data_IF_368213650357
#
_entry.id   IF_368213650357
#
_cell.length_a   1.000
_cell.length_b   1.000
_cell.length_c   1.000
_cell.angle_alpha   90.00
_cell.angle_beta   90.00
_cell.angle_gamma   90.00
#
_symmetry.space_group_name_H-M   'P 1'
#
loop_
_entity.id
_entity.type
_entity.pdbx_description
1 polymer ?
#
# COMPACT_ATOMS: atom_id res chain seq x y z
N UNK A 1 -18.91 7.87 10.07
CA UNK A 1 -18.21 7.00 9.05
C UNK A 1 -18.68 6.94 7.64
N UNK A 2 -19.79 7.65 7.34
CA UNK A 2 -20.40 8.26 5.99
C UNK A 2 -19.31 9.75 5.58
N UNK A 3 -19.23 10.55 6.27
CA UNK A 3 -18.56 11.75 6.37
C UNK A 3 -17.08 11.83 6.02
N UNK A 4 -16.37 10.63 6.59
CA UNK A 4 -15.24 10.67 6.24
C UNK A 4 -15.17 10.08 4.77
N UNK A 5 -16.11 9.06 4.28
CA UNK A 5 -15.72 8.47 3.14
C UNK A 5 -15.54 9.66 2.22
N UNK A 6 -16.86 10.14 2.03
CA UNK A 6 -16.86 11.68 1.24
C UNK A 6 -15.94 12.16 1.08
N UNK A 7 -15.74 12.82 2.04
CA UNK A 7 -14.14 13.72 1.84
C UNK A 7 -12.77 12.89 1.34
N UNK A 8 -12.61 11.95 1.62
CA UNK A 8 -11.56 11.08 0.84
C UNK A 8 -12.05 10.91 -0.96
N UNK A 9 -13.09 11.08 -1.46
CA UNK A 9 -13.23 10.71 -2.40
C UNK A 9 -13.55 12.23 -3.13
N UNK A 10 -13.71 13.32 -2.21
CA UNK A 10 -13.54 14.35 -2.99
C UNK A 10 -12.44 14.88 -2.66
N UNK A 11 -11.69 14.63 -1.59
CA UNK A 11 -10.04 14.99 -1.88
C UNK A 11 -9.28 14.38 -2.65
N UNK A 12 -9.72 13.06 -3.04
CA UNK A 12 -8.67 12.21 -3.68
C UNK A 12 -9.16 12.80 -5.60
N UNK A 13 -10.38 13.02 -5.93
CA UNK A 13 -10.44 13.71 -7.31
C UNK A 13 -9.62 14.93 -7.86
N UNK A 14 -9.10 15.90 -6.64
CA UNK A 14 -8.43 16.72 -7.02
C UNK A 14 -6.71 16.24 -6.51
N UNK A 15 -6.20 16.53 -8.10
CA UNK A 15 -5.20 16.53 -8.58
C UNK A 15 -4.04 16.84 -8.02
N UNK A 16 -4.43 17.71 -6.58
CA UNK A 16 -3.20 18.41 -5.97
C UNK A 16 -2.11 17.18 -4.82
N UNK A 17 -0.92 17.58 -5.09
CA UNK A 17 -0.29 16.44 -4.26
C UNK A 17 -0.82 16.53 -2.49
N UNK A 18 -1.06 17.85 -2.11
CA UNK A 18 -1.35 18.40 -0.93
C UNK A 18 -2.75 17.79 -0.61
N UNK A 19 -3.82 17.67 -1.25
CA UNK A 19 -4.91 16.79 -1.38
C UNK A 19 -5.20 15.04 -1.33
N UNK A 20 -4.22 14.67 -2.19
CA UNK A 20 -3.97 13.27 -1.65
C UNK A 20 -3.01 13.25 -0.26
N UNK A 21 -1.63 13.21 0.12
CA UNK A 21 -1.10 13.46 1.18
C UNK A 21 -2.74 13.60 2.20
N UNK A 22 -3.38 14.51 2.61
CA UNK A 22 -4.57 14.64 3.52
C UNK A 22 -5.43 13.06 3.27
N UNK A 23 -6.09 13.08 2.11
CA UNK A 23 -6.45 11.64 1.50
C UNK A 23 -5.49 10.34 2.42
N UNK A 24 -4.50 10.62 1.92
CA UNK A 24 -3.81 9.70 2.65
C UNK A 24 -3.94 9.61 4.56
N UNK A 25 -3.53 10.63 4.65
CA UNK A 25 -3.47 10.40 6.20
C UNK A 25 -5.06 10.19 7.05
N UNK A 26 -5.80 10.27 6.87
CA UNK A 26 -7.01 10.24 7.07
C UNK A 26 -7.41 8.78 6.62
N UNK A 27 -7.38 8.01 5.47
CA UNK A 27 -7.09 6.66 5.34
C UNK A 27 -6.20 6.14 6.43
N UNK A 28 -5.02 6.38 6.96
CA UNK A 28 -4.02 5.72 7.43
C UNK A 28 -4.60 6.15 9.03
N UNK A 29 -4.92 6.91 9.19
CA UNK A 29 -5.42 7.09 10.74
C UNK A 29 -7.43 6.25 10.68
N UNK A 30 -8.03 5.92 10.15
CA UNK A 30 -9.14 5.24 9.84
C UNK A 30 -8.79 3.31 9.95
N UNK A 31 -7.50 2.95 9.21
CA UNK A 31 -6.89 1.49 9.79
C UNK A 31 -6.57 1.36 11.00
N UNK A 32 -5.93 2.77 11.28
CA UNK A 32 -5.06 2.63 12.64
C UNK A 32 -6.44 2.34 14.14
N UNK A 33 -7.72 3.02 13.70
CA UNK A 33 -8.77 3.49 14.32
C UNK A 33 -9.42 2.16 14.44
N UNK A 34 -9.67 1.31 13.38
CA UNK A 34 -10.05 0.15 13.19
C UNK A 34 -9.78 -1.46 14.05
N UNK A 35 -9.14 -0.97 15.04
CA UNK A 35 -8.39 -1.78 15.95
C UNK A 35 -9.27 -2.84 16.90
N UNK A 36 -10.31 -2.09 17.00
CA UNK A 36 -11.35 -2.77 18.07
C UNK A 36 -13.16 -2.85 17.10
N UNK A 37 -12.75 -2.58 15.78
CA UNK A 37 -13.79 -2.90 14.95
C UNK A 37 -14.33 -4.48 14.99
N UNK A 38 -15.57 -4.56 14.51
CA UNK A 38 -16.08 -5.99 13.96
C UNK A 38 -15.52 -6.40 13.12
N UNK A 39 -15.50 -7.26 12.61
CA UNK A 39 -15.31 -7.86 10.75
C UNK A 39 -16.19 -7.76 10.07
N UNK A 40 -17.12 -6.91 10.34
CA UNK A 40 -18.25 -6.47 9.19
C UNK A 40 -17.57 -5.22 8.59
N UNK A 41 -17.36 -4.48 10.40
CA UNK A 41 -17.36 -2.95 9.97
C UNK A 41 -15.74 -2.69 8.86
N UNK A 42 -14.47 -4.07 9.67
CA UNK A 42 -13.85 -3.99 8.56
C UNK A 42 -13.57 -4.56 7.58
N UNK A 43 -14.44 -5.84 6.75
CA UNK A 43 -14.82 -5.83 5.48
C UNK A 43 -15.77 -4.68 4.66
N UNK A 44 -16.07 -3.73 5.67
CA UNK A 44 -16.93 -2.54 4.83
C UNK A 44 -15.46 -1.41 4.31
N UNK A 45 -15.14 -1.34 5.80
CA UNK A 45 -13.39 -0.20 5.08
C UNK A 45 -12.69 -0.43 4.44
N UNK A 46 -12.37 -1.61 3.94
CA UNK A 46 -11.21 -1.99 3.23
C UNK A 46 -12.36 -2.30 1.64
N UNK A 47 -13.31 -3.03 1.95
CA UNK A 47 -14.24 -2.52 0.56
C UNK A 47 -14.30 -1.15 -0.19
N UNK A 48 -14.35 -0.28 0.63
CA UNK A 48 -14.25 1.32 0.02
C UNK A 48 -12.86 1.87 0.29
N UNK A 49 -12.01 0.90 0.84
CA UNK A 49 -10.66 2.26 0.81
C UNK A 49 -9.65 1.63 -0.26
N UNK A 50 -9.73 -0.13 -0.77
CA UNK A 50 -8.98 -0.42 -1.60
C UNK A 50 -9.24 0.27 -2.80
N UNK A 51 -9.93 0.69 -3.28
CA UNK A 51 -10.37 0.79 -5.19
C UNK A 51 -9.46 2.36 -4.68
N UNK A 52 -9.51 3.14 -3.31
CA UNK A 52 -8.62 4.68 -3.48
C UNK A 52 -7.23 4.67 -2.83
N UNK A 53 -6.78 3.49 -2.56
CA UNK A 53 -5.47 3.27 -1.97
C UNK A 53 -4.52 2.79 -3.18
N UNK A 54 -5.12 2.36 -4.63
CA UNK A 54 -4.12 2.25 -5.91
C UNK A 54 -3.92 4.11 -6.44
N UNK A 55 -4.81 5.10 -6.18
CA UNK A 55 -4.70 5.96 -6.23
C UNK A 55 -3.97 7.20 -5.24
N UNK A 56 -4.35 6.67 -4.10
CA UNK A 56 -3.63 7.35 -3.23
C UNK A 56 -1.27 7.13 -3.00
N UNK A 57 -1.00 7.60 -2.65
CA UNK A 57 0.43 7.70 -2.62
C UNK A 57 0.41 6.67 -1.06
N UNK A 58 0.21 5.82 -0.77
CA UNK A 58 0.41 4.79 0.36
C UNK A 58 1.31 5.50 1.56
N UNK A 59 2.45 6.07 1.46
CA UNK A 59 3.65 5.66 1.97
C UNK A 59 3.30 6.09 3.58
N UNK A 60 2.36 7.07 3.77
CA UNK A 60 1.70 7.39 5.15
C UNK A 60 1.21 6.62 6.00
N UNK A 61 1.37 5.60 5.51
CA UNK A 61 0.20 4.35 6.83
C UNK A 61 1.05 3.36 7.54
N UNK A 62 2.25 3.09 7.42
CA UNK A 62 3.08 1.96 7.93
C UNK A 62 4.10 2.81 9.11
N UNK A 63 4.15 4.10 9.19
CA UNK A 63 4.96 4.89 10.47
C UNK A 63 5.31 4.02 11.87
N UNK A 64 4.17 2.98 12.13
CA UNK A 64 3.84 2.53 13.62
C UNK A 64 4.41 0.86 13.72
N UNK A 65 4.76 0.70 14.94
CA UNK A 65 5.29 -0.73 15.15
C UNK A 65 3.77 -1.45 15.48
N UNK A 66 2.59 -1.55 14.37
CA UNK A 66 1.94 -2.21 13.99
C UNK A 66 1.62 -3.85 13.65
N UNK A 67 1.05 -4.22 14.82
CA UNK A 67 0.98 -6.36 14.21
C UNK A 67 0.18 -6.07 12.83
N UNK A 68 1.23 -7.28 12.08
CA UNK A 68 1.06 -7.87 10.91
C UNK A 68 -0.48 -8.34 10.63
N UNK A 69 -0.79 -8.88 12.03
CA UNK A 69 -1.92 -9.63 12.08
C UNK A 69 -3.20 -8.83 11.37
N UNK A 70 -3.04 -7.87 12.25
CA UNK A 70 -4.41 -6.44 12.05
C UNK A 70 -4.15 -6.06 10.58
N UNK A 71 -2.97 -5.89 10.40
CA UNK A 71 -2.27 -5.08 8.90
C UNK A 71 -2.49 -6.21 7.44
N UNK A 72 -2.59 -7.53 7.85
CA UNK A 72 -2.83 -8.64 6.58
C UNK A 72 -3.09 -8.26 5.56
N UNK A 73 -4.89 -7.42 5.30
CA UNK A 73 -5.23 -6.79 4.61
C UNK A 73 -4.78 -5.97 3.39
N UNK A 74 -4.08 -4.32 4.16
CA UNK A 74 -2.53 -3.63 3.67
C UNK A 74 -1.77 -4.40 3.00
N UNK A 75 -0.96 -5.59 4.09
CA UNK A 75 -0.03 -6.04 3.10
C UNK A 75 -0.16 -7.12 1.63
N UNK A 76 -1.34 -7.61 2.11
CA UNK A 76 -1.79 -8.38 0.75
C UNK A 76 -1.95 -7.56 -0.25
N UNK A 77 -2.96 -6.43 0.17
CA UNK A 77 -2.90 -5.34 -0.81
C UNK A 77 -1.82 -4.60 -1.77
N UNK A 78 -0.50 -4.48 -0.59
CA UNK A 78 0.68 -3.96 -1.55
C UNK A 78 1.17 -5.52 -2.26
N UNK A 79 1.01 -6.31 -1.81
CA UNK A 79 1.60 -7.75 -2.65
C UNK A 79 0.84 -7.91 -3.86
N UNK A 80 -0.40 -7.96 -4.31
CA UNK A 80 -1.08 -7.95 -5.47
C UNK A 80 -1.10 -6.79 -6.03
N UNK A 81 -0.37 -5.97 -5.45
CA UNK A 81 -0.13 -4.42 -6.30
C UNK A 81 1.31 -4.64 -7.41
N UNK A 82 2.17 -5.47 -6.73
CA UNK A 82 3.13 -5.96 -7.08
C UNK A 82 3.56 -7.33 -8.13
N UNK A 83 2.77 -7.93 -7.85
CA UNK A 83 2.98 -9.27 -8.18
C UNK A 83 1.80 -9.40 -9.45
N UNK A 84 0.55 -8.76 -8.93
CA UNK A 84 -0.40 -9.17 -10.24
C UNK A 84 -0.56 -7.73 -11.32
N UNK A 85 0.25 -6.64 -10.72
CA UNK A 85 -0.46 -5.70 -12.24
C UNK A 85 0.97 -5.49 -12.89
N UNK A 86 0.87 -6.34 -13.15
CA UNK A 86 2.26 -5.89 -14.33
C UNK A 86 1.64 -5.27 -15.64
N UNK A 87 0.39 -4.50 -15.51
CA UNK A 87 -0.18 -3.93 -16.61
C UNK A 87 -0.29 -2.58 -16.83
N UNK A 88 0.63 -1.76 -15.96
CA UNK A 88 1.04 -0.46 -15.58
C UNK A 88 2.14 -0.17 -16.02
N UNK A 89 2.54 -0.01 -17.43
CA UNK A 89 3.72 -0.26 -18.39
C UNK A 89 4.65 1.20 -18.09
N UNK A 90 4.36 1.66 -16.91
CA UNK A 90 5.17 3.02 -16.80
C UNK A 90 6.42 2.54 -15.12
N UNK A 91 7.83 2.64 -15.78
CA UNK A 91 8.92 2.22 -15.35
C UNK A 91 9.00 3.52 -13.66
N UNK A 92 8.65 4.33 -14.05
CA UNK A 92 8.06 5.33 -12.75
C UNK A 92 7.30 4.64 -11.32
N UNK A 93 5.50 4.28 -11.93
CA UNK A 93 4.84 3.88 -10.81
C UNK A 93 5.51 2.19 -10.54
N UNK A 94 6.36 1.32 -11.27
CA UNK A 94 6.75 0.44 -10.60
C UNK A 94 7.84 0.58 -9.79
N UNK A 95 8.68 1.45 -9.98
CA UNK A 95 9.73 2.45 -9.09
C UNK A 95 8.70 2.17 -7.58
N UNK A 96 7.67 3.14 -7.76
CA UNK A 96 7.09 3.91 -6.61
C UNK A 96 6.48 2.41 -5.85
N UNK A 97 5.94 1.64 -6.49
CA UNK A 97 5.73 0.06 -5.99
C UNK A 97 6.50 -0.45 -5.08
N UNK A 98 7.68 -0.52 -5.61
CA UNK A 98 8.81 -1.09 -5.01
C UNK A 98 9.35 -0.24 -4.13
N UNK A 99 9.01 1.02 -3.87
CA UNK A 99 9.33 1.85 -2.44
C UNK A 99 8.36 1.39 -1.78
N UNK A 100 7.18 1.60 -1.85
CA UNK A 100 6.47 0.72 -0.95
C UNK A 100 6.76 -0.65 -0.18
N UNK A 101 7.15 -1.28 -1.30
CA UNK A 101 7.64 -2.58 -0.55
C UNK A 101 8.77 -2.38 0.99
N UNK A 102 9.44 -1.11 0.39
CA UNK A 102 10.63 -1.27 1.39
C UNK A 102 9.60 -0.44 2.61
N UNK A 103 8.65 -0.24 3.26
CA UNK A 103 7.89 0.28 3.99
C UNK A 103 7.66 -1.60 4.82
N UNK A 104 7.20 -2.16 4.06
CA UNK A 104 7.41 -3.34 4.60
C UNK A 104 8.21 -4.04 5.37
N UNK A 105 9.53 -3.43 5.15
CA UNK A 105 10.88 -3.68 6.41
C UNK A 105 10.63 -3.73 7.63
N UNK A 106 9.58 -2.59 8.16
CA UNK A 106 9.12 -2.67 9.47
C UNK A 106 8.55 -4.36 10.32
N UNK A 107 8.09 -5.11 9.17
CA UNK A 107 7.27 -6.25 9.28
C UNK A 107 8.49 -7.49 9.38
N UNK A 108 9.72 -7.21 9.17
CA UNK A 108 10.67 -8.31 9.20
C UNK A 108 10.30 -9.74 9.09
N UNK A 109 10.64 -10.12 10.20
CA UNK A 109 10.73 -11.49 10.57
C UNK A 109 9.39 -12.20 10.63
N UNK A 110 8.41 -11.21 10.86
CA UNK A 110 6.91 -11.61 11.62
C UNK A 110 5.98 -11.98 10.30
N UNK A 111 6.58 -11.62 8.90
CA UNK A 111 6.14 -11.76 7.74
C UNK A 111 6.66 -12.75 6.69
N UNK A 112 7.31 -14.10 6.87
CA UNK A 112 8.04 -14.63 6.21
C UNK A 112 7.66 -15.14 4.92
N UNK A 113 6.20 -15.34 4.66
CA UNK A 113 5.52 -15.84 3.29
C UNK A 113 5.54 -14.96 2.60
N UNK A 114 5.00 -13.76 2.85
CA UNK A 114 5.07 -12.29 2.13
C UNK A 114 6.64 -12.15 1.41
N UNK A 115 7.68 -11.82 2.32
CA UNK A 115 9.40 -12.04 1.80
C UNK A 115 9.69 -12.47 0.61
N UNK A 116 9.26 -14.41 0.85
CA UNK A 116 9.28 -14.78 0.10
C UNK A 116 8.77 -14.98 -1.37
N UNK A 117 7.72 -14.59 -1.46
CA UNK A 117 7.03 -13.78 -2.56
C UNK A 117 7.24 -13.07 -3.37
N UNK A 118 7.46 -12.06 -2.63
CA UNK A 118 8.46 -10.62 -3.07
C UNK A 118 9.54 -11.21 -3.31
N UNK A 119 10.70 -11.93 -2.87
CA UNK A 119 11.52 -12.17 -3.24
C UNK A 119 11.81 -12.62 -4.36
N UNK A 120 10.90 -13.88 -4.39
CA UNK A 120 11.03 -14.35 -6.01
C UNK A 120 10.50 -13.62 -7.11
N UNK A 121 9.46 -12.84 -6.87
CA UNK A 121 9.24 -11.86 -7.98
C UNK A 121 10.52 -11.00 -8.11
N UNK A 122 11.12 -10.58 -7.33
CA UNK A 122 12.26 -9.39 -7.50
C UNK A 122 12.81 -10.22 -8.04
N UNK A 123 13.70 -11.29 -8.26
CA UNK A 123 14.78 -12.01 -8.94
C UNK A 123 14.15 -11.59 -10.75
N UNK A 124 12.95 -12.08 -10.43
CA UNK A 124 12.78 -11.67 -12.09
C UNK A 124 12.95 -10.53 -12.85
N UNK A 125 12.98 -9.57 -11.63
CA UNK A 125 13.04 -7.97 -12.53
C UNK A 125 14.43 -7.34 -12.23
N UNK A 126 15.52 -8.48 -11.90
CA UNK A 126 16.69 -7.44 -11.65
C UNK A 126 17.57 -7.47 -13.19
N UNK A 127 17.02 -7.63 -14.27
CA UNK A 127 17.16 -7.32 -15.40
C UNK A 127 16.54 -6.74 -15.75
N UNK A 128 15.61 -5.70 -14.59
CA UNK A 128 14.65 -4.61 -15.61
C UNK A 128 15.20 -4.00 -16.33
N UNK A 129 15.10 -3.03 -17.57
CA UNK A 129 15.55 -2.27 -17.93
C UNK A 129 15.77 -0.59 -17.25
N UNK A 130 14.94 -0.29 -16.56
CA UNK A 130 14.91 0.77 -16.01
C UNK A 130 16.20 0.98 -14.38
N UNK A 131 16.80 1.79 -14.39
CA UNK A 131 17.65 1.71 -13.26
C UNK A 131 17.33 1.98 -11.94
N UNK A 132 15.99 2.63 -11.97
CA UNK A 132 15.17 3.03 -10.51
C UNK A 132 14.51 1.66 -10.09
N UNK A 133 13.72 1.09 -10.98
CA UNK A 133 13.18 -0.26 -10.36
C UNK A 133 14.12 -1.05 -9.98
N UNK A 134 15.64 -1.03 -10.60
CA UNK A 134 16.64 -1.92 -10.35
C UNK A 134 17.10 -1.39 -8.99
N UNK A 135 17.42 0.00 -8.79
CA UNK A 135 17.84 0.42 -7.69
C UNK A 135 16.77 0.27 -5.99
N UNK A 136 15.32 0.19 -6.47
CA UNK A 136 14.36 -0.28 -5.65
C UNK A 136 14.09 -1.11 -4.94
N UNK A 137 14.56 -2.38 -5.99
CA UNK A 137 14.57 -3.60 -5.48
C UNK A 137 15.47 -4.30 -4.96
N UNK A 138 17.01 -3.53 -5.47
CA UNK A 138 18.60 -3.79 -4.88
C UNK A 138 18.61 -3.05 -2.97
N UNK A 139 17.89 -2.09 -2.93
CA UNK A 139 17.59 -1.39 -1.50
C UNK A 139 17.23 -2.14 -0.27
#
# INVERSE_FOLDING_TARGET
>A
MEQLYVLIHETVKEKQDGSHRVAAEIAAGMIRGSKYWTLEMLDELWKQLTPLLTELHIFCIYKENQDPRRMHRLIGFICSLIITDQTMKTSYNEASRWYLVQELRTFQWRIPSVWCAINDHAKELLNHPSKNVRYNIAK
#
